data_IF_822337669310
#
_entry.id   IF_822337669310
#
_cell.length_a   1.000
_cell.length_b   1.000
_cell.length_c   1.000
_cell.angle_alpha   90.00
_cell.angle_beta   90.00
_cell.angle_gamma   90.00
#
_symmetry.space_group_name_H-M   'P 1'
#
loop_
_entity.id
_entity.type
_entity.pdbx_description
1 polymer ?
#
# COMPACT_ATOMS: atom_id res chain seq x y z
N UNK A 1 -7.01 22.47 -1.24
CA UNK A 1 -6.28 21.98 0.17
C UNK A 1 -5.01 21.73 -0.06
N UNK A 2 -4.01 22.49 0.63
CA UNK A 2 -2.86 22.14 1.12
C UNK A 2 -2.24 20.98 2.00
N UNK A 3 -1.45 20.05 1.54
CA UNK A 3 -1.37 18.66 2.50
C UNK A 3 -0.89 19.13 3.36
N UNK A 4 -0.96 18.15 4.82
CA UNK A 4 -0.56 18.56 6.08
C UNK A 4 1.14 18.80 6.29
N UNK A 5 1.81 18.12 5.40
CA UNK A 5 3.12 17.89 5.86
C UNK A 5 3.81 18.77 4.99
N UNK A 6 3.11 19.52 4.29
CA UNK A 6 3.87 21.02 3.59
C UNK A 6 3.00 21.50 4.19
N UNK A 7 1.95 22.04 5.03
CA UNK A 7 1.85 23.35 5.76
C UNK A 7 2.85 23.04 7.27
N UNK A 8 3.05 21.78 7.48
CA UNK A 8 4.08 21.20 8.95
C UNK A 8 5.30 22.23 8.91
N UNK A 9 5.76 22.31 7.85
CA UNK A 9 7.55 23.48 7.65
C UNK A 9 6.81 24.59 7.50
N UNK A 10 5.72 25.29 7.14
CA UNK A 10 5.53 26.70 7.14
C UNK A 10 4.53 27.05 8.58
N UNK A 11 3.62 26.59 9.43
CA UNK A 11 3.45 26.54 10.35
C UNK A 11 4.17 26.82 11.59
N UNK A 12 4.59 28.04 12.26
CA UNK A 12 5.63 27.93 13.66
C UNK A 12 5.37 27.73 14.73
N UNK A 13 4.24 27.68 15.04
CA UNK A 13 3.62 27.36 16.35
C UNK A 13 2.95 26.19 16.76
N UNK A 14 3.39 25.16 18.16
CA UNK A 14 2.39 23.85 17.86
C UNK A 14 1.31 24.44 18.25
N UNK A 15 0.78 25.54 18.60
CA UNK A 15 -0.77 25.79 18.74
C UNK A 15 -1.47 26.08 17.34
N UNK A 16 -1.03 26.60 16.53
CA UNK A 16 -1.76 26.33 15.46
C UNK A 16 -1.87 25.21 14.52
N UNK A 17 -1.16 24.29 14.92
CA UNK A 17 -1.13 23.05 13.96
C UNK A 17 -1.70 22.09 14.86
N UNK A 18 -2.14 22.32 15.96
CA UNK A 18 -3.13 22.01 16.60
C UNK A 18 -4.50 22.07 16.41
N UNK A 19 -4.41 23.34 16.10
CA UNK A 19 -5.61 24.08 15.53
C UNK A 19 -6.48 23.66 14.41
N UNK A 20 -5.53 23.83 13.47
CA UNK A 20 -5.70 23.41 11.78
C UNK A 20 -5.98 21.73 12.01
N UNK A 21 -5.49 21.14 12.81
CA UNK A 21 -5.54 19.40 13.41
C UNK A 21 -6.71 19.31 13.76
N UNK A 22 -7.49 20.45 14.94
CA UNK A 22 -8.77 20.16 15.39
C UNK A 22 -9.89 20.48 14.36
N UNK A 23 -9.87 21.75 13.60
CA UNK A 23 -10.33 21.95 12.67
C UNK A 23 -10.79 21.24 11.51
N UNK A 24 -9.48 20.77 10.74
CA UNK A 24 -9.83 19.56 9.69
C UNK A 24 -10.60 18.23 10.45
N UNK A 25 -10.03 17.62 11.74
CA UNK A 25 -11.08 16.54 12.14
C UNK A 25 -12.50 16.49 12.52
N UNK A 26 -12.81 18.23 12.22
CA UNK A 26 -14.24 18.20 12.26
C UNK A 26 -14.97 18.78 11.51
N UNK A 27 -14.21 18.79 10.46
CA UNK A 27 -14.30 19.56 8.81
C UNK A 27 -16.45 18.62 8.57
N UNK A 28 -16.99 18.49 8.26
CA UNK A 28 -18.35 18.01 7.74
C UNK A 28 -17.83 17.09 7.10
N UNK A 29 -16.81 16.94 5.83
CA UNK A 29 -16.59 15.72 5.21
C UNK A 29 -15.95 14.97 5.76
N UNK A 30 -14.90 14.96 6.47
CA UNK A 30 -14.43 14.24 7.54
C UNK A 30 -14.50 12.83 7.79
N UNK A 31 -13.94 11.99 7.10
CA UNK A 31 -14.07 11.00 7.58
C UNK A 31 -13.30 9.94 8.16
N UNK A 32 -13.84 9.57 9.45
CA UNK A 32 -13.10 9.16 11.07
C UNK A 32 -12.94 7.72 10.62
N UNK A 33 -11.75 7.30 10.93
CA UNK A 33 -12.07 5.71 10.49
C UNK A 33 -11.98 4.67 11.32
N UNK A 34 -11.64 5.06 12.57
CA UNK A 34 -12.42 4.06 13.88
C UNK A 34 -10.58 3.77 14.36
N UNK A 35 -9.82 3.51 13.39
CA UNK A 35 -8.44 3.40 13.87
C UNK A 35 -7.81 4.50 14.70
N UNK A 36 -7.09 3.77 15.87
CA UNK A 36 -6.18 4.72 16.73
C UNK A 36 -5.24 4.37 16.93
N UNK A 37 -3.80 5.55 16.82
CA UNK A 37 -2.33 5.47 16.90
C UNK A 37 -2.03 6.14 18.24
N UNK A 38 -1.29 5.72 18.66
CA UNK A 38 -0.66 6.11 19.96
C UNK A 38 1.43 6.41 19.53
N UNK A 39 1.44 7.68 19.25
CA UNK A 39 2.68 7.76 18.86
C UNK A 39 3.74 7.39 20.01
N UNK A 40 5.12 6.97 19.45
CA UNK A 40 6.14 6.88 20.77
C UNK A 40 6.56 7.57 21.17
N UNK A 41 6.69 7.69 22.73
CA UNK A 41 7.27 8.44 23.94
C UNK A 41 5.86 9.74 24.00
N UNK A 42 4.64 9.49 23.56
CA UNK A 42 3.39 10.64 23.81
C UNK A 42 2.53 9.71 24.20
N UNK A 43 2.13 10.79 25.07
CA UNK A 43 1.10 9.86 26.27
C UNK A 43 -0.30 9.98 25.42
N UNK A 44 -0.79 10.98 24.35
CA UNK A 44 -1.86 11.11 24.02
C UNK A 44 -2.13 10.39 22.12
N UNK A 45 -3.54 9.86 22.16
CA UNK A 45 -3.79 8.83 21.30
C UNK A 45 -4.38 9.75 20.15
N UNK A 46 -4.47 9.60 19.11
CA UNK A 46 -4.94 10.08 17.94
C UNK A 46 -5.95 8.99 17.15
N UNK A 47 -7.21 9.12 17.07
CA UNK A 47 -7.45 8.69 15.78
C UNK A 47 -7.34 9.17 14.44
N UNK A 48 -7.35 8.64 13.27
CA UNK A 48 -7.28 8.45 12.02
C UNK A 48 -8.34 9.13 11.32
N UNK A 49 -7.75 9.78 10.97
CA UNK A 49 -8.64 10.50 9.68
C UNK A 49 -8.29 11.17 8.20
N UNK A 50 -9.32 11.19 7.39
CA UNK A 50 -9.04 11.52 5.71
C UNK A 50 -10.24 12.82 5.79
N UNK A 51 -10.04 13.63 4.88
CA UNK A 51 -11.10 14.45 4.08
C UNK A 51 -11.05 14.18 2.78
N UNK A 52 -12.29 13.49 2.13
CA UNK A 52 -12.48 13.27 0.81
C UNK A 52 -12.34 14.74 0.33
N UNK A 53 -11.30 15.09 -0.84
CA UNK A 53 -11.72 15.84 -2.26
C UNK A 53 -12.11 15.82 -2.91
N UNK A 54 -12.79 16.76 -3.80
CA UNK A 54 -13.26 16.27 -5.58
C UNK A 54 -12.01 15.53 -6.03
N UNK A 55 -10.68 15.87 -5.90
CA UNK A 55 -9.71 15.55 -6.38
C UNK A 55 -9.57 13.47 -6.20
N UNK A 56 -9.58 13.48 -4.40
CA UNK A 56 -9.66 12.38 -3.98
C UNK A 56 -10.91 11.27 -5.00
N UNK A 57 -12.23 12.19 -5.07
CA UNK A 57 -12.98 11.17 -5.32
C UNK A 57 -13.01 10.80 -7.23
N UNK A 58 -12.50 11.87 -7.80
CA UNK A 58 -12.35 11.49 -9.05
C UNK A 58 -10.74 10.75 -9.56
N UNK A 59 -10.00 10.43 -8.41
CA UNK A 59 -9.19 9.38 -8.36
C UNK A 59 -9.90 7.98 -7.93
N UNK A 60 -10.52 7.97 -7.26
CA UNK A 60 -11.04 6.47 -7.44
C UNK A 60 -12.39 6.28 -8.28
N UNK A 61 -12.83 7.06 -8.65
CA UNK A 61 -13.92 7.10 -10.27
C UNK A 61 -12.51 6.57 -11.90
N UNK A 62 -11.52 7.30 -11.60
CA UNK A 62 -10.50 6.50 -12.77
C UNK A 62 -9.87 5.12 -12.12
N UNK A 63 -9.60 4.85 -10.72
CA UNK A 63 -9.09 3.56 -10.48
C UNK A 63 -10.18 2.35 -10.72
N UNK A 64 -11.32 2.62 -10.41
CA UNK A 64 -12.76 1.82 -10.79
C UNK A 64 -12.79 1.62 -12.05
N UNK A 65 -13.12 2.71 -12.64
CA UNK A 65 -12.71 2.31 -14.39
C UNK A 65 -11.33 1.64 -14.97
N UNK A 66 -10.64 2.01 -14.51
CA UNK A 66 -9.47 0.81 -15.04
C UNK A 66 -9.53 -0.30 -14.73
N UNK A 67 -9.56 -0.38 -13.11
CA UNK A 67 -9.91 -1.69 -12.63
C UNK A 67 -10.81 -2.79 -13.18
N UNK A 68 -12.09 -2.10 -14.03
CA UNK A 68 -12.95 -3.22 -15.08
C UNK A 68 -12.20 -3.34 -16.27
N UNK A 69 -11.52 -2.08 -16.69
CA UNK A 69 -10.76 -2.03 -18.00
C UNK A 69 -10.20 -3.62 -18.05
N UNK A 70 -9.22 -3.61 -16.79
CA UNK A 70 -8.22 -4.10 -16.73
C UNK A 70 -8.88 -5.86 -16.45
N UNK A 71 -9.83 -5.99 -15.66
CA UNK A 71 -10.26 -7.44 -15.38
C UNK A 71 -11.06 -7.77 -17.01
N UNK A 72 -11.93 -6.78 -17.77
CA UNK A 72 -12.17 -7.32 -18.99
C UNK A 72 -11.18 -7.79 -19.89
N UNK A 73 -9.86 -7.06 -20.14
CA UNK A 73 -9.01 -7.54 -20.57
C UNK A 73 -8.16 -8.78 -19.99
N UNK A 74 -8.21 -8.98 -18.90
CA UNK A 74 -7.44 -10.11 -17.96
C UNK A 74 -8.26 -11.45 -18.11
N UNK A 75 -9.51 -11.25 -18.34
CA UNK A 75 -10.83 -12.46 -18.10
C UNK A 75 -10.41 -12.92 -20.18
N UNK A 76 -10.22 -12.04 -20.79
CA UNK A 76 -9.92 -12.70 -22.41
C UNK A 76 -8.57 -13.37 -22.45
N UNK A 77 -7.59 -12.97 -21.73
CA UNK A 77 -6.48 -14.08 -21.63
C UNK A 77 -7.13 -15.70 -21.47
N UNK A 78 -5.84 -16.55 -22.23
CA UNK A 78 -5.83 -18.03 -22.09
C UNK A 78 -5.30 -18.29 -20.65
N UNK A 79 -5.79 -19.58 -20.05
CA UNK A 79 -5.23 -19.96 -18.73
C UNK A 79 -3.94 -19.71 -18.42
N UNK A 80 -3.13 -20.11 -19.40
CA UNK A 80 -1.47 -19.90 -18.99
C UNK A 80 -1.01 -18.76 -19.24
N UNK A 81 -1.64 -17.99 -20.11
CA UNK A 81 -1.33 -16.72 -19.99
C UNK A 81 -1.75 -15.75 -18.75
N UNK A 82 -2.97 -16.20 -17.97
CA UNK A 82 -3.25 -15.51 -17.11
C UNK A 82 -2.28 -15.99 -15.41
N UNK A 83 -2.17 -17.37 -15.95
CA UNK A 83 -0.81 -17.43 -14.51
C UNK A 83 0.11 -16.48 -14.61
N UNK A 84 1.35 -16.69 -15.98
CA UNK A 84 2.19 -15.93 -15.90
C UNK A 84 1.99 -14.50 -15.38
N UNK A 85 1.13 -13.57 -16.09
CA UNK A 85 0.63 -12.39 -15.38
C UNK A 85 0.71 -12.13 -13.86
N UNK A 86 -0.20 -13.13 -13.71
CA UNK A 86 0.33 -13.37 -11.69
C UNK A 86 1.66 -13.07 -11.69
N UNK A 87 1.92 -14.21 -11.76
CA UNK A 87 3.15 -14.57 -11.09
C UNK A 87 4.41 -13.19 -11.71
N UNK A 88 4.16 -12.67 -12.46
CA UNK A 88 5.15 -11.14 -13.14
C UNK A 88 4.51 -10.12 -12.20
N UNK A 89 3.34 -9.70 -12.05
CA UNK A 89 3.03 -8.90 -11.25
C UNK A 89 3.63 -9.05 -9.85
N UNK A 90 2.73 -10.28 -9.11
CA UNK A 90 3.41 -10.37 -7.52
C UNK A 90 5.01 -10.25 -7.78
N UNK A 91 5.98 -10.91 -8.54
CA UNK A 91 7.23 -10.72 -9.01
C UNK A 91 7.80 -9.44 -8.38
N UNK A 92 6.99 -8.72 -9.51
CA UNK A 92 7.69 -7.27 -10.37
C UNK A 92 7.16 -6.57 -8.34
N UNK A 93 6.22 -6.48 -7.80
CA UNK A 93 5.75 -5.93 -6.63
C UNK A 93 6.94 -6.43 -5.53
N UNK A 94 7.15 -7.57 -5.38
CA UNK A 94 8.24 -8.01 -4.18
C UNK A 94 9.73 -7.74 -4.75
N UNK A 95 9.94 -7.28 -5.91
CA UNK A 95 11.47 -7.23 -6.32
C UNK A 95 11.08 -5.38 -5.84
N UNK A 96 10.05 -4.43 -6.12
CA UNK A 96 10.10 -3.28 -5.97
C UNK A 96 9.85 -2.78 -4.66
N UNK A 97 9.20 -3.52 -3.77
CA UNK A 97 9.11 -3.55 -2.31
C UNK A 97 10.55 -3.97 -1.50
N UNK A 98 11.44 -5.11 -2.04
CA UNK A 98 12.47 -5.25 -1.55
C UNK A 98 13.72 -3.94 -2.06
N UNK A 99 13.35 -3.55 -3.10
CA UNK A 99 14.64 -2.49 -3.26
C UNK A 99 14.01 -1.38 -2.49
N UNK A 100 12.72 -0.67 -2.12
CA UNK A 100 12.61 -0.07 -0.82
C UNK A 100 12.85 -0.32 0.31
N UNK A 101 12.87 -1.38 0.32
CA UNK A 101 13.41 -1.57 1.63
C UNK A 101 15.22 -1.66 2.26
N UNK A 102 15.18 -1.97 0.76
CA UNK A 102 17.00 -2.08 1.06
C UNK A 102 17.58 -3.40 1.04
N UNK A 103 16.46 -4.41 0.64
CA UNK A 103 16.64 -5.88 0.73
C UNK A 103 17.17 -6.54 -0.47
N UNK A 104 18.37 -7.00 -0.66
CA UNK A 104 19.19 -7.56 -1.83
C UNK A 104 18.37 -8.84 -2.50
N UNK A 105 17.97 -8.71 -3.52
CA UNK A 105 16.87 -10.00 -3.70
C UNK A 105 17.15 -9.51 -5.76
N UNK A 106 17.17 -10.62 -6.13
CA UNK A 106 17.86 -10.96 -7.37
C UNK A 106 16.00 -11.20 -8.14
N UNK A 107 15.84 -10.12 -9.15
CA UNK A 107 13.89 -10.33 -9.87
C UNK A 107 14.22 -12.01 -9.99
N UNK A 108 15.40 -12.60 -10.86
CA UNK A 108 14.90 -14.04 -10.73
C UNK A 108 14.71 -15.30 -9.91
N UNK A 109 15.41 -14.88 -8.81
CA UNK A 109 14.92 -15.83 -7.44
C UNK A 109 13.81 -15.54 -7.17
N UNK A 110 13.30 -14.19 -7.42
CA UNK A 110 12.14 -13.36 -6.82
C UNK A 110 10.75 -14.22 -7.36
N UNK A 111 10.64 -14.57 -8.72
CA UNK A 111 10.51 -14.81 -9.51
C UNK A 111 9.91 -17.01 -9.81
N UNK A 112 11.22 -16.91 -9.33
CA UNK A 112 11.39 -18.68 -9.15
C UNK A 112 10.19 -18.90 -7.93
N UNK A 113 10.71 -18.10 -6.94
CA UNK A 113 10.08 -18.39 -5.45
C UNK A 113 8.90 -18.34 -5.72
N UNK A 114 8.33 -17.32 -6.00
CA UNK A 114 6.41 -16.91 -6.57
C UNK A 114 5.97 -18.15 -7.51
N UNK A 115 6.77 -18.59 -8.11
CA UNK A 115 6.43 -19.98 -9.35
C UNK A 115 5.96 -21.28 -8.24
N UNK A 116 7.08 -21.16 -7.10
CA UNK A 116 7.50 -22.47 -6.75
C UNK A 116 6.05 -22.13 -5.66
N UNK A 117 5.77 -20.71 -4.95
CA UNK A 117 4.80 -20.46 -4.23
C UNK A 117 3.13 -21.07 -4.88
N UNK A 118 2.85 -20.72 -5.91
CA UNK A 118 2.15 -20.65 -6.78
C UNK A 118 1.53 -21.93 -7.08
N UNK A 119 2.65 -22.98 -7.94
CA UNK A 119 2.44 -24.42 -8.34
C UNK A 119 2.34 -25.02 -7.28
N UNK A 120 2.57 -24.88 -5.94
CA UNK A 120 2.81 -25.99 -4.86
C UNK A 120 4.30 -27.15 -5.34
N UNK A 121 5.18 -26.44 -5.74
CA UNK A 121 6.57 -27.43 -6.52
C UNK A 121 7.16 -26.64 -5.45
N UNK A 122 8.12 -27.93 -5.09
CA UNK A 122 9.36 -28.36 -3.76
C UNK A 122 10.49 -27.12 -4.68
N UNK A 123 10.45 -26.14 -3.80
CA UNK A 123 11.45 -24.57 -4.33
C UNK A 123 12.88 -25.38 -4.53
N UNK A 124 13.46 -25.41 -5.51
CA UNK A 124 15.27 -26.27 -5.05
C UNK A 124 16.22 -25.19 -4.70
N UNK A 125 15.44 -23.93 -4.05
CA UNK A 125 16.10 -23.12 -3.37
C UNK A 125 16.09 -23.00 -1.53
N UNK A 126 16.32 -23.69 -0.51
CA UNK A 126 15.85 -23.57 0.23
C UNK A 126 15.68 -22.33 1.50
N UNK A 127 16.34 -21.33 1.03
CA UNK A 127 16.78 -20.04 1.90
C UNK A 127 15.56 -19.40 1.83
N UNK A 128 14.48 -18.96 1.21
CA UNK A 128 13.49 -18.16 0.72
C UNK A 128 12.54 -19.29 1.72
N UNK A 129 12.21 -19.87 1.65
CA UNK A 129 11.29 -21.02 2.84
C UNK A 129 11.20 -20.17 4.27
N UNK A 130 12.12 -20.30 4.59
CA UNK A 130 12.70 -19.76 6.48
C UNK A 130 12.06 -18.29 6.17
N UNK A 131 11.57 -17.34 5.23
CA UNK A 131 11.06 -16.50 5.45
C UNK A 131 9.71 -16.47 6.03
N UNK A 132 8.82 -17.25 5.50
CA UNK A 132 7.46 -18.02 5.64
C UNK A 132 7.46 -18.73 6.78
N UNK A 133 8.72 -19.43 8.08
CA UNK A 133 8.30 -20.23 9.53
C UNK A 133 8.74 -19.05 10.37
N UNK A 134 8.84 -18.22 9.85
CA UNK A 134 9.45 -16.98 11.25
C UNK A 134 8.03 -15.95 11.30
N UNK A 135 7.19 -16.54 10.51
CA UNK A 135 6.19 -14.96 10.59
C UNK A 135 4.69 -16.10 11.17
N UNK A 136 4.83 -16.98 11.88
CA UNK A 136 3.92 -17.60 12.52
C UNK A 136 4.02 -17.90 14.23
#
# INVERSE_FOLDING_TARGET
>A
MDYFYKMYYNIKSIEDRDKIAKERYNYHSTIRTGLEIKPIDQDKTFELFYIPTNKTINLIQKITLYDKELEEKFNILPGVAKTKFLIEIVADELYSTNELEGIKSSRKEIVESTKSIIFNEESKNKRFNRIYEQSR
#
